data_IF_702417192180
#
_entry.id   IF_702417192180
#
_cell.length_a   1.000
_cell.length_b   1.000
_cell.length_c   1.000
_cell.angle_alpha   90.00
_cell.angle_beta   90.00
_cell.angle_gamma   90.00
#
_symmetry.space_group_name_H-M   'P 1'
#
loop_
_entity.id
_entity.type
_entity.pdbx_description
1 polymer ?
#
# COMPACT_ATOMS: atom_id res chain seq x y z
N UNK A 1 1.74 -58.40 25.87
CA UNK A 1 2.94 -57.53 25.37
C UNK A 1 1.73 -56.12 25.26
N UNK A 2 2.28 -55.29 25.64
CA UNK A 2 1.42 -53.82 25.45
C UNK A 2 2.60 -53.09 24.60
N UNK A 3 1.74 -52.59 24.01
CA UNK A 3 2.57 -51.60 23.00
C UNK A 3 1.73 -49.86 23.55
N UNK A 4 2.88 -49.00 23.54
CA UNK A 4 2.36 -48.15 24.15
C UNK A 4 2.92 -46.88 22.96
N UNK A 5 1.37 -46.74 21.80
CA UNK A 5 1.83 -45.41 20.53
C UNK A 5 1.62 -44.37 21.60
N UNK A 6 2.94 -43.38 21.44
CA UNK A 6 3.31 -41.65 22.18
C UNK A 6 2.93 -40.92 20.70
N UNK A 7 1.51 -40.63 21.17
CA UNK A 7 1.06 -39.11 20.19
C UNK A 7 1.76 -38.22 20.32
N UNK A 8 2.91 -37.61 19.95
CA UNK A 8 3.47 -36.41 19.93
C UNK A 8 2.53 -35.51 19.17
N UNK A 9 2.19 -34.24 20.01
CA UNK A 9 1.39 -32.93 19.85
C UNK A 9 2.40 -32.09 19.38
N UNK A 10 2.81 -31.67 17.70
CA UNK A 10 3.46 -30.80 17.58
C UNK A 10 3.13 -29.37 17.48
N UNK A 11 3.54 -28.66 18.31
CA UNK A 11 2.79 -27.02 18.21
C UNK A 11 3.46 -26.51 16.93
N UNK A 12 2.78 -26.09 15.96
CA UNK A 12 2.88 -25.53 14.87
C UNK A 12 2.69 -23.75 15.38
N UNK A 13 3.92 -23.48 16.53
CA UNK A 13 4.23 -22.12 16.22
C UNK A 13 4.01 -21.78 14.91
N UNK A 14 2.93 -20.69 14.45
CA UNK A 14 2.56 -19.97 13.32
C UNK A 14 3.21 -18.75 13.45
N UNK A 15 4.67 -18.37 13.26
CA UNK A 15 5.17 -16.96 12.95
C UNK A 15 4.73 -15.82 12.35
N UNK A 16 3.59 -14.90 13.26
CA UNK A 16 3.02 -13.78 13.27
C UNK A 16 4.08 -12.77 12.56
N UNK A 17 4.22 -12.70 11.02
CA UNK A 17 4.80 -11.47 10.68
C UNK A 17 4.10 -10.29 11.46
N UNK A 18 4.93 -9.61 12.14
CA UNK A 18 5.02 -8.49 13.05
C UNK A 18 4.66 -7.43 12.31
N UNK A 19 3.62 -6.96 12.17
CA UNK A 19 3.30 -5.67 11.56
C UNK A 19 4.27 -4.34 12.67
N UNK A 20 5.15 -3.68 11.30
CA UNK A 20 5.90 -2.66 12.18
C UNK A 20 5.51 -1.27 12.07
N UNK A 21 4.68 -0.77 12.84
CA UNK A 21 4.03 0.17 12.98
C UNK A 21 4.64 1.77 12.40
N UNK A 22 4.74 2.72 11.45
CA UNK A 22 4.92 4.04 11.68
C UNK A 22 4.90 5.00 13.04
N UNK A 23 5.61 5.46 13.09
CA UNK A 23 5.38 6.95 13.88
C UNK A 23 4.39 8.29 13.19
N UNK A 24 4.00 8.19 12.07
CA UNK A 24 3.11 9.16 11.74
C UNK A 24 2.13 8.94 12.71
N UNK A 25 1.13 10.12 12.46
CA UNK A 25 -0.54 9.93 13.18
C UNK A 25 -1.43 10.39 11.80
N UNK A 26 -2.92 9.89 11.94
CA UNK A 26 -3.80 10.29 10.48
C UNK A 26 -5.04 9.90 11.30
N UNK A 27 -6.26 11.04 10.71
CA UNK A 27 -7.73 9.92 11.34
C UNK A 27 -7.80 8.65 10.32
N UNK A 28 -7.94 7.56 11.53
CA UNK A 28 -8.13 6.48 11.12
C UNK A 28 -8.93 6.14 9.96
N UNK A 29 -10.56 6.50 10.65
CA UNK A 29 -11.40 6.40 9.90
C UNK A 29 -11.19 6.84 8.61
N UNK A 30 -10.59 7.80 7.92
CA UNK A 30 -10.24 8.26 6.78
C UNK A 30 -9.64 6.65 5.85
N UNK A 31 -8.82 6.25 6.19
CA UNK A 31 -8.21 5.14 6.09
C UNK A 31 -9.41 3.89 5.27
N UNK A 32 -9.80 3.40 6.83
CA UNK A 32 -10.48 2.59 6.86
C UNK A 32 -11.32 2.84 5.83
N UNK A 33 -12.15 3.61 5.71
CA UNK A 33 -13.49 4.09 5.03
C UNK A 33 -12.79 3.89 3.25
N UNK A 34 -11.66 4.69 3.18
CA UNK A 34 -11.10 4.32 1.76
C UNK A 34 -10.73 2.92 1.39
N UNK A 35 -10.36 1.87 2.42
CA UNK A 35 -9.32 0.96 1.64
C UNK A 35 -10.20 0.19 0.88
N UNK A 36 -11.55 0.06 1.28
CA UNK A 36 -12.22 -0.59 -0.62
C UNK A 36 -12.40 0.01 -1.76
N UNK A 37 -12.21 1.23 -1.86
CA UNK A 37 -11.72 2.24 -2.79
C UNK A 37 -10.71 1.99 -3.22
N UNK A 38 -9.81 1.80 -2.22
CA UNK A 38 -8.25 1.87 -3.15
C UNK A 38 -8.19 -0.02 -3.47
N UNK A 39 -8.27 -0.19 -3.16
CA UNK A 39 -8.04 -1.84 -3.25
C UNK A 39 -8.73 -2.16 -4.39
N UNK A 40 -9.65 -1.77 -5.02
CA UNK A 40 -10.43 -1.55 -6.40
C UNK A 40 -9.62 -1.65 -7.26
N UNK A 41 -8.36 0.02 -6.92
CA UNK A 41 -7.40 0.32 -7.57
C UNK A 41 -6.25 -0.80 -7.73
N UNK A 42 -6.03 -1.12 -6.77
CA UNK A 42 -4.75 -1.74 -6.32
C UNK A 42 -4.41 -3.15 -6.59
N UNK A 43 -5.83 -3.87 -6.76
CA UNK A 43 -5.90 -5.21 -7.49
C UNK A 43 -5.50 -5.44 -8.78
N UNK A 44 -5.07 -7.00 -9.22
CA UNK A 44 -4.86 -7.59 -10.23
C UNK A 44 -3.57 -8.22 -10.15
N UNK A 45 -2.55 -8.30 -11.13
CA UNK A 45 -1.85 -8.59 -11.71
C UNK A 45 -0.79 -7.52 -11.46
N UNK A 46 0.51 -8.40 -10.82
CA UNK A 46 1.88 -8.15 -10.25
C UNK A 46 3.41 -8.76 -10.82
N UNK A 47 3.97 -7.93 -11.69
CA UNK A 47 5.46 -8.76 -12.09
C UNK A 47 5.70 -8.76 -10.82
N UNK A 48 7.39 -9.23 -11.03
CA UNK A 48 8.33 -9.40 -9.71
C UNK A 48 8.76 -7.74 -9.72
N UNK A 49 8.65 -7.31 -8.36
CA UNK A 49 8.83 -6.27 -7.90
C UNK A 49 8.03 -5.16 -8.05
N UNK A 50 7.20 -5.42 -8.85
CA UNK A 50 5.77 -4.25 -8.71
C UNK A 50 5.31 -4.00 -7.87
N UNK A 51 5.51 -2.36 -7.41
CA UNK A 51 4.74 -1.71 -6.73
C UNK A 51 3.64 -1.17 -7.53
N UNK A 52 2.60 -0.63 -6.68
CA UNK A 52 1.36 0.15 -6.78
C UNK A 52 0.91 0.70 -5.97
N UNK A 53 0.60 2.05 -6.02
CA UNK A 53 -0.08 2.88 -4.53
C UNK A 53 -1.13 3.77 -4.89
N UNK A 54 -2.12 3.90 -3.64
CA UNK A 54 -2.76 5.21 -3.88
C UNK A 54 -2.00 6.43 -2.62
N UNK A 55 -3.29 7.31 -2.79
CA UNK A 55 -2.96 8.42 -1.69
C UNK A 55 -4.59 8.67 -1.62
N UNK A 56 -4.96 9.47 -0.42
CA UNK A 56 -6.04 9.51 -0.19
C UNK A 56 -6.08 10.44 0.89
N UNK A 57 -6.65 11.89 0.77
CA UNK A 57 -6.69 12.71 1.81
C UNK A 57 -7.84 12.81 2.48
N UNK A 58 -7.69 13.34 3.86
CA UNK A 58 -8.48 13.63 4.74
C UNK A 58 -8.21 14.80 5.91
N UNK A 59 -8.87 16.12 5.81
CA UNK A 59 -8.25 16.89 5.91
C UNK A 59 -7.47 18.04 5.83
N UNK A 60 -6.47 17.92 6.90
CA UNK A 60 -4.96 18.38 6.71
C UNK A 60 -3.69 17.18 6.50
N UNK A 61 -4.22 16.41 6.42
CA UNK A 61 -4.02 14.64 6.81
C UNK A 61 -3.64 13.67 5.84
N UNK A 62 -3.11 12.97 5.15
CA UNK A 62 -3.29 12.27 3.69
C UNK A 62 -3.00 10.62 4.46
N UNK A 63 -3.31 9.45 3.80
CA UNK A 63 -2.96 8.30 3.69
C UNK A 63 -2.31 7.90 2.48
N UNK A 64 -0.69 7.24 2.53
CA UNK A 64 -0.52 6.84 1.60
C UNK A 64 -0.47 5.02 1.91
N UNK A 65 -1.15 4.22 0.80
CA UNK A 65 -1.05 2.85 0.53
C UNK A 65 -0.15 2.72 -0.61
N UNK A 66 0.24 1.30 -0.12
CA UNK A 66 1.41 0.57 -1.21
C UNK A 66 0.91 -0.91 -0.84
N UNK A 67 1.09 -1.63 -2.36
CA UNK A 67 0.92 -3.18 -2.56
C UNK A 67 2.54 -3.08 -3.28
N UNK A 68 3.19 -4.24 -2.88
CA UNK A 68 3.74 -4.69 -3.91
C UNK A 68 4.26 -6.24 -3.87
N UNK A 69 4.66 -6.98 -4.88
CA UNK A 69 4.93 -8.03 -5.04
C UNK A 69 6.23 -8.05 -4.91
N UNK A 70 7.05 -8.68 -3.79
CA UNK A 70 8.13 -8.98 -3.31
C UNK A 70 9.14 -9.82 -3.85
N UNK A 71 8.16 -10.90 -4.49
CA UNK A 71 9.07 -11.91 -5.67
C UNK A 71 9.92 -11.11 -6.65
N UNK A 72 11.14 -11.99 -6.56
CA UNK A 72 12.67 -11.46 -7.59
C UNK A 72 11.80 -12.07 -9.47
N UNK A 73 11.26 -13.21 -9.40
CA UNK A 73 11.04 -13.92 -10.39
C UNK A 73 9.58 -13.82 -10.74
N UNK A 74 8.55 -14.17 -9.62
CA UNK A 74 7.06 -14.88 -9.67
C UNK A 74 6.31 -13.62 -9.98
N UNK A 75 5.41 -13.98 -10.41
CA UNK A 75 4.46 -13.17 -10.89
C UNK A 75 3.38 -13.26 -9.74
N UNK A 76 2.62 -12.54 -9.22
CA UNK A 76 1.83 -12.20 -8.30
C UNK A 76 0.09 -11.81 -8.30
N UNK A 77 -0.80 -12.50 -7.78
CA UNK A 77 -2.12 -11.73 -8.37
C UNK A 77 -2.78 -11.67 -7.15
N UNK A 78 -3.17 -10.25 -6.34
CA UNK A 78 -3.56 -9.61 -5.40
C UNK A 78 -5.02 -9.62 -5.85
N UNK A 79 -6.05 -10.71 -4.59
CA UNK A 79 -7.38 -10.53 -5.10
C UNK A 79 -7.58 -9.32 -4.45
N UNK A 80 -8.97 -8.30 -5.04
CA UNK A 80 -9.66 -7.57 -3.99
C UNK A 80 -9.69 -7.95 -2.17
N UNK A 81 -10.65 -9.04 -2.36
CA UNK A 81 -10.28 -9.25 -0.52
C UNK A 81 -8.69 -9.26 -0.10
N UNK A 82 -7.92 -10.08 -0.46
CA UNK A 82 -6.25 -9.98 -0.21
C UNK A 82 -5.95 -9.07 0.04
N UNK A 83 -6.09 -8.12 -0.93
CA UNK A 83 -5.35 -6.23 -0.73
C UNK A 83 -6.63 -5.46 0.62
N UNK A 84 -7.78 -5.74 0.52
CA UNK A 84 -8.08 -5.55 1.85
C UNK A 84 -7.98 -6.09 3.37
N UNK A 85 -7.56 -7.54 3.06
CA UNK A 85 -7.54 -7.91 4.40
C UNK A 85 -5.96 -7.53 4.91
N UNK A 86 -4.90 -7.07 4.07
CA UNK A 86 -3.79 -6.97 3.97
C UNK A 86 -3.57 -5.85 4.62
N UNK A 87 -4.15 -4.51 4.10
CA UNK A 87 -3.96 -2.83 4.26
C UNK A 87 -5.43 -2.78 5.53
N UNK A 88 -5.79 -3.82 5.98
CA UNK A 88 -7.09 -3.68 7.71
C UNK A 88 -6.22 -3.99 8.06
N UNK A 89 -5.26 -5.56 7.85
CA UNK A 89 -4.12 -5.96 9.18
C UNK A 89 -3.49 -4.60 9.69
N UNK A 90 -3.45 -3.92 9.11
CA UNK A 90 -1.95 -2.68 9.33
C UNK A 90 -2.88 -1.70 9.78
N UNK A 91 -4.17 -1.52 9.58
CA UNK A 91 -4.87 -0.47 10.38
C UNK A 91 -5.41 -0.85 11.75
N UNK A 92 -5.55 -2.60 11.70
CA UNK A 92 -6.03 -2.79 12.88
C UNK A 92 -5.01 -3.63 14.04
N UNK A 93 -3.76 -3.58 13.80
CA UNK A 93 -2.40 -3.64 14.56
C UNK A 93 -1.93 -2.17 14.65
N UNK A 94 -2.03 -1.38 14.17
CA UNK A 94 -1.29 -0.08 14.44
C UNK A 94 -1.76 0.68 14.56
N UNK A 95 -3.48 0.95 14.49
CA UNK A 95 -4.38 2.27 14.59
C UNK A 95 -4.05 3.45 13.75
N UNK A 96 -3.90 4.59 14.30
CA UNK A 96 -3.92 5.78 14.03
C UNK A 96 -2.16 5.97 13.29
N UNK A 97 -1.38 4.66 13.29
CA UNK A 97 0.02 5.39 12.87
C UNK A 97 -0.30 4.56 11.41
N UNK A 98 -1.07 3.62 11.04
CA UNK A 98 -0.34 2.87 10.47
C UNK A 98 0.47 1.93 10.08
N UNK A 99 0.84 1.29 9.16
CA UNK A 99 2.11 0.10 9.28
C UNK A 99 2.36 -0.61 8.12
N UNK A 100 3.43 -1.54 8.42
CA UNK A 100 3.86 -2.59 7.09
C UNK A 100 4.10 -4.17 7.52
N UNK A 101 3.57 -5.08 6.25
CA UNK A 101 4.30 -6.56 6.53
C UNK A 101 4.08 -6.89 4.77
N UNK A 102 5.27 -8.26 4.88
CA UNK A 102 5.13 -8.95 4.24
C UNK A 102 4.28 -10.07 4.55
N UNK A 103 2.99 -10.91 3.66
CA UNK A 103 2.98 -12.43 3.51
C UNK A 103 2.88 -12.81 1.90
N UNK A 104 3.05 -14.11 1.95
CA UNK A 104 3.17 -14.43 0.63
C UNK A 104 3.87 -14.09 -0.42
N UNK A 105 4.77 -13.17 -0.09
CA UNK A 105 5.49 -12.45 -0.83
C UNK A 105 4.75 -11.12 -1.34
N UNK A 106 3.84 -10.66 -0.54
CA UNK A 106 3.21 -9.31 -0.79
C UNK A 106 3.25 -8.60 0.07
N UNK A 107 3.69 -7.54 -0.24
CA UNK A 107 4.08 -6.50 1.17
C UNK A 107 2.63 -5.09 0.85
N UNK A 108 2.46 -5.31 2.34
CA UNK A 108 1.50 -4.31 2.24
C UNK A 108 2.12 -3.06 2.98
N UNK A 109 1.62 -1.71 2.66
CA UNK A 109 1.71 -0.34 3.68
C UNK A 109 1.07 0.26 4.12
N UNK A 110 0.67 1.03 4.72
CA UNK A 110 -0.45 2.25 5.38
C UNK A 110 0.14 2.94 5.99
N UNK A 111 0.40 4.36 5.60
CA UNK A 111 1.52 5.50 5.64
C UNK A 111 0.72 6.35 6.01
N UNK A 112 -0.01 6.93 7.04
CA UNK A 112 -0.10 8.44 7.28
C UNK A 112 0.81 9.82 7.77
N UNK A 113 0.69 10.49 6.68
CA UNK A 113 1.49 11.74 6.93
C UNK A 113 0.79 13.06 7.01
N UNK A 114 1.42 14.09 7.45
CA UNK A 114 0.76 15.21 7.30
C UNK A 114 0.92 15.99 6.03
N UNK A 115 -0.26 17.04 5.66
CA UNK A 115 -0.51 17.55 4.21
C UNK A 115 -1.39 16.93 3.35
N UNK A 116 -1.25 17.13 2.46
CA UNK A 116 -2.55 16.78 0.74
C UNK A 116 -1.47 16.11 0.03
N UNK A 117 -2.55 15.16 -0.73
CA UNK A 117 -2.04 14.45 -1.60
C UNK A 117 -1.91 15.50 -2.98
N UNK A 118 -0.79 15.35 -3.49
CA UNK A 118 -0.56 16.16 -4.32
C UNK A 118 -0.60 16.42 -5.84
N UNK A 119 -1.59 14.92 -6.41
CA UNK A 119 -1.59 14.33 -7.84
C UNK A 119 -2.52 13.14 -7.36
N UNK A 120 -3.84 13.36 -7.04
CA UNK A 120 -5.21 12.59 -7.66
C UNK A 120 -4.85 12.22 -8.94
N UNK A 121 -4.85 13.18 -9.34
CA UNK A 121 -5.34 12.89 -11.30
C UNK A 121 -3.91 11.86 -12.03
N UNK A 122 -3.12 12.25 -11.53
CA UNK A 122 -2.04 11.16 -12.11
C UNK A 122 -2.22 9.62 -11.89
N UNK A 123 -2.29 9.10 -10.35
CA UNK A 123 -2.40 7.78 -9.78
C UNK A 123 -3.71 7.17 -11.08
N UNK A 124 -4.77 7.84 -10.93
CA UNK A 124 -5.87 7.37 -11.70
C UNK A 124 -5.78 7.23 -13.16
N UNK A 125 -4.67 8.02 -13.71
CA UNK A 125 -4.40 7.64 -15.21
C UNK A 125 -3.02 7.11 -15.43
N UNK A 126 -2.54 7.05 -14.96
CA UNK A 126 -0.78 6.18 -14.69
C UNK A 126 -0.78 4.92 -14.19
N UNK A 127 -0.51 3.68 -14.70
CA UNK A 127 0.25 2.69 -13.62
C UNK A 127 1.08 3.17 -13.53
N UNK A 128 1.79 3.31 -12.82
CA UNK A 128 3.16 3.70 -11.93
C UNK A 128 4.09 2.54 -11.69
N UNK A 129 4.94 2.26 -12.88
CA UNK A 129 5.98 1.16 -13.49
C UNK A 129 6.99 1.86 -12.47
N UNK A 130 6.89 1.34 -11.22
CA UNK A 130 8.22 0.80 -10.21
C UNK A 130 9.47 1.79 -10.41
N UNK A 131 9.10 2.56 -10.45
CA UNK A 131 10.95 3.63 -10.22
C UNK A 131 10.82 5.09 -9.55
N UNK A 132 9.60 5.75 -9.60
CA UNK A 132 9.58 7.10 -9.16
C UNK A 132 9.19 7.09 -7.39
N UNK A 133 9.90 6.42 -6.79
CA UNK A 133 10.95 6.90 -5.59
C UNK A 133 11.42 8.37 -5.69
N UNK A 134 10.62 9.43 -5.16
CA UNK A 134 11.17 10.55 -5.77
C UNK A 134 11.29 10.47 -4.07
N UNK A 135 12.74 10.50 -3.45
CA UNK A 135 13.08 11.34 -2.57
C UNK A 135 13.34 12.52 -2.61
N UNK A 136 12.53 12.73 -1.43
CA UNK A 136 11.91 14.43 -1.16
C UNK A 136 13.12 15.34 -1.13
N UNK A 137 13.85 15.47 -2.15
CA UNK A 137 14.60 16.74 -2.40
C UNK A 137 13.68 17.83 -2.87
N UNK A 138 12.72 18.09 -2.58
CA UNK A 138 11.87 19.30 -3.15
C UNK A 138 12.57 20.35 -3.65
N UNK A 139 13.35 20.13 -4.70
CA UNK A 139 13.83 21.48 -5.87
C UNK A 139 12.39 21.60 -6.41
N UNK A 140 11.89 22.42 -6.21
CA UNK A 140 10.40 22.73 -6.90
C UNK A 140 11.03 23.92 -8.77
N UNK A 141 11.18 22.85 -9.69
CA UNK A 141 11.37 23.59 -11.27
C UNK A 141 9.82 23.81 -11.46
N UNK A 142 9.24 25.03 -10.97
CA UNK A 142 8.25 25.75 -11.95
C UNK A 142 9.16 26.23 -13.41
N UNK A 143 8.36 25.54 -14.45
CA UNK A 143 8.77 25.67 -15.47
C UNK A 143 7.56 25.19 -17.00
N UNK A 144 6.84 25.69 -17.99
CA UNK A 144 6.58 25.37 -19.26
C UNK A 144 4.88 24.82 -18.87
N UNK A 145 4.01 25.92 -19.29
CA UNK A 145 4.49 26.78 -20.27
C UNK A 145 3.19 27.48 -20.83
N UNK A 146 2.74 28.96 -20.42
CA UNK A 146 1.59 29.71 -21.77
C UNK A 146 1.71 29.22 -23.27
N UNK A 147 1.17 28.35 -23.67
CA UNK A 147 1.42 27.99 -25.11
C UNK A 147 -0.89 28.86 -25.09
N UNK A 148 -0.96 29.92 -25.41
CA UNK A 148 -2.66 30.20 -25.68
C UNK A 148 -1.86 30.39 -27.77
N UNK A 149 -2.34 29.50 -28.02
CA UNK A 149 -2.54 29.83 -29.55
C UNK A 149 -4.50 29.96 -29.80
N UNK A 150 -4.21 30.68 -30.35
CA UNK A 150 -6.12 31.30 -30.77
C UNK A 150 -6.10 30.77 -32.36
N UNK A 151 -6.66 29.49 -32.83
CA UNK A 151 -6.85 29.87 -34.47
C UNK A 151 -8.09 30.09 -34.63
N UNK A 152 -7.66 31.40 -34.70
CA UNK A 152 -9.49 31.77 -35.43
C UNK A 152 -10.02 31.24 -36.59
N UNK A 153 -11.56 31.64 -37.01
CA UNK A 153 -12.09 31.26 -38.36
C UNK A 153 -11.61 32.04 -39.13
#
# INVERSE_FOLDING_TARGET
MKVLQNTGLILLAASLAAATCFKGKGAIQVARDNIPVVCAQLQGQYNPQLSRDACVTGGSDHWYFLVKNTNNKNWATVALKDCTDGLMQEIGKCGEKGGKHTTNGIYFEVDPSNGICIDTAYINNHPISSKFRVKREVKIFYDIANSTDVGSV
#
